data_IF_345769445471
#
_entry.id   IF_345769445471
#
_cell.length_a   1.000
_cell.length_b   1.000
_cell.length_c   1.000
_cell.angle_alpha   90.00
_cell.angle_beta   90.00
_cell.angle_gamma   90.00
#
_symmetry.space_group_name_H-M   'P 1'
#
loop_
_entity.id
_entity.type
_entity.pdbx_description
1 polymer ?
#
# COMPACT_ATOMS: atom_id res chain seq x y z
N UNK A 1 23.23 -17.76 -16.33
CA UNK A 1 22.23 -17.86 -15.05
C UNK A 1 22.06 -16.70 -14.53
N UNK A 2 21.10 -15.97 -14.94
CA UNK A 2 20.79 -14.40 -14.51
C UNK A 2 20.22 -14.52 -12.93
N UNK A 3 20.99 -14.26 -12.02
CA UNK A 3 19.99 -13.95 -10.32
C UNK A 3 19.26 -12.90 -10.75
N UNK A 4 17.90 -13.33 -10.87
CA UNK A 4 16.88 -12.62 -10.67
C UNK A 4 17.20 -12.29 -8.91
N UNK A 5 18.03 -11.49 -8.65
CA UNK A 5 17.35 -10.79 -7.59
C UNK A 5 16.28 -10.84 -6.65
N UNK A 6 15.83 -11.58 -6.40
CA UNK A 6 14.31 -11.78 -5.30
C UNK A 6 14.46 -10.18 -4.23
N UNK A 7 13.70 -8.79 -5.11
CA UNK A 7 13.53 -8.10 -4.30
C UNK A 7 12.71 -8.02 -3.53
N UNK A 8 13.39 -7.27 -1.94
CA UNK A 8 12.84 -7.54 -0.84
C UNK A 8 11.31 -6.70 -0.97
N UNK A 9 10.44 -7.81 -0.51
CA UNK A 9 8.75 -7.33 -0.76
C UNK A 9 8.37 -7.85 0.91
N UNK A 10 7.38 -7.06 1.31
CA UNK A 10 6.24 -7.27 2.53
C UNK A 10 5.17 -8.18 1.89
N UNK A 11 4.37 -9.35 2.69
CA UNK A 11 3.55 -10.23 2.22
C UNK A 11 2.64 -9.55 2.11
N UNK A 12 1.93 -8.61 2.76
CA UNK A 12 1.10 -7.55 2.55
C UNK A 12 1.02 -6.56 1.14
N UNK A 13 2.48 -5.88 0.93
CA UNK A 13 2.26 -5.12 -0.22
C UNK A 13 2.63 -6.39 -1.57
N UNK A 14 2.89 -7.39 -1.71
CA UNK A 14 2.91 -8.75 -2.53
C UNK A 14 1.25 -8.72 -2.85
N UNK A 15 0.70 -9.26 -1.95
CA UNK A 15 -0.61 -9.74 -2.48
C UNK A 15 -1.41 -8.14 -2.84
N UNK A 16 -1.42 -7.10 -2.32
CA UNK A 16 -2.25 -6.01 -2.39
C UNK A 16 -1.59 -5.98 -3.98
N UNK A 17 -0.43 -5.98 -4.69
CA UNK A 17 0.41 -5.64 -5.82
C UNK A 17 -0.52 -6.79 -6.53
N UNK A 18 -0.63 -7.75 -6.27
CA UNK A 18 -1.43 -8.73 -7.16
C UNK A 18 -2.93 -8.46 -7.14
N UNK A 19 -3.23 -8.62 -6.11
CA UNK A 19 -4.73 -7.80 -6.28
C UNK A 19 -5.12 -6.76 -7.02
N UNK A 20 -4.06 -5.48 -6.94
CA UNK A 20 -4.08 -4.76 -8.14
C UNK A 20 -3.98 -4.60 -9.60
N UNK A 21 -3.07 -5.68 -9.78
CA UNK A 21 -3.12 -6.05 -10.96
C UNK A 21 -4.23 -6.49 -11.60
N UNK A 22 -4.99 -7.49 -10.63
CA UNK A 22 -6.48 -8.85 -10.88
C UNK A 22 -7.44 -8.10 -11.06
N UNK A 23 -7.82 -6.91 -10.13
CA UNK A 23 -8.71 -5.82 -9.67
C UNK A 23 -8.74 -4.68 -10.78
N UNK A 24 -7.78 -4.33 -10.98
CA UNK A 24 -7.38 -2.48 -11.02
C UNK A 24 -8.24 -1.48 -9.82
N UNK A 25 -6.96 -2.12 -8.83
CA UNK A 25 -7.88 -1.54 -8.00
C UNK A 25 -6.81 -0.35 -6.90
N UNK A 26 -5.71 -0.21 -7.32
CA UNK A 26 -4.75 0.05 -6.59
C UNK A 26 -4.30 0.78 -5.07
N UNK A 27 -4.87 -0.37 -4.57
CA UNK A 27 -4.78 -0.36 -3.08
C UNK A 27 -3.06 -0.34 -2.24
N UNK A 28 -2.73 -1.41 -3.34
CA UNK A 28 -1.11 -0.88 -2.49
C UNK A 28 -0.44 0.15 -2.54
N UNK A 29 -0.79 1.06 -3.68
CA UNK A 29 -0.30 2.79 -3.74
C UNK A 29 -1.56 3.48 -2.82
N UNK A 30 -2.54 3.11 -2.30
CA UNK A 30 -3.29 3.74 -1.74
C UNK A 30 -2.65 3.91 -0.33
N UNK A 31 -2.27 2.71 0.18
CA UNK A 31 -1.83 2.41 1.53
C UNK A 31 -0.19 2.55 1.95
N UNK A 32 0.29 2.96 0.48
CA UNK A 32 1.66 4.11 0.59
C UNK A 32 1.55 5.36 0.59
N UNK A 33 0.66 5.61 0.23
CA UNK A 33 -0.12 7.24 0.40
C UNK A 33 -0.54 7.31 1.88
N UNK A 34 -0.98 6.65 2.51
CA UNK A 34 -1.20 6.85 3.80
C UNK A 34 -0.21 6.36 4.80
N UNK A 35 0.74 5.36 4.70
CA UNK A 35 1.15 5.17 5.59
C UNK A 35 2.47 6.61 5.03
N UNK A 36 3.08 7.12 4.16
CA UNK A 36 3.53 8.46 4.17
C UNK A 36 3.06 9.42 4.48
N UNK A 37 1.70 9.65 4.69
CA UNK A 37 1.35 10.76 5.43
C UNK A 37 0.97 10.13 6.68
N UNK A 38 1.67 10.09 7.59
CA UNK A 38 1.51 9.64 9.02
C UNK A 38 0.20 9.06 9.24
N UNK A 39 -0.36 8.06 8.87
CA UNK A 39 -1.30 7.46 8.50
C UNK A 39 -2.70 8.52 8.91
N UNK A 40 -2.67 9.28 8.26
CA UNK A 40 -3.34 10.31 8.40
C UNK A 40 -4.27 10.60 7.25
N UNK A 41 -5.71 10.19 7.19
CA UNK A 41 -7.06 9.43 6.16
C UNK A 41 -7.27 11.07 5.17
N UNK A 42 -7.09 12.32 6.25
CA UNK A 42 -7.72 13.73 5.37
C UNK A 42 -6.06 13.77 4.40
N UNK A 43 -4.83 14.32 5.48
CA UNK A 43 -4.07 14.41 4.78
C UNK A 43 -3.91 13.73 3.06
N UNK A 44 -3.66 11.98 3.57
CA UNK A 44 -3.81 11.34 2.77
C UNK A 44 -5.10 11.59 1.48
N UNK A 45 -5.84 11.83 1.67
CA UNK A 45 -7.00 12.32 0.58
C UNK A 45 -7.22 13.32 -0.09
N UNK A 46 -6.33 14.20 0.42
CA UNK A 46 -6.32 15.48 -0.09
C UNK A 46 -4.64 15.52 -0.93
N UNK A 47 -3.91 14.62 -0.88
CA UNK A 47 -2.66 14.17 -1.50
C UNK A 47 -2.55 13.20 -2.94
N UNK A 48 -3.70 12.67 -2.71
CA UNK A 48 -4.44 11.44 -3.66
C UNK A 48 -5.41 12.60 -4.97
N UNK A 49 -6.01 13.40 -4.41
CA UNK A 49 -7.05 14.20 -4.90
C UNK A 49 -8.12 13.81 -4.59
N UNK A 50 -8.43 12.69 -3.70
CA UNK A 50 -9.39 11.75 -3.51
C UNK A 50 -10.53 12.00 -2.60
N UNK A 51 -11.65 12.12 -2.55
CA UNK A 51 -12.69 12.04 -1.66
C UNK A 51 -12.48 11.55 -0.52
N UNK A 52 -12.94 11.84 0.81
CA UNK A 52 -12.47 11.61 2.15
C UNK A 52 -13.48 10.29 1.89
N UNK A 53 -14.53 10.23 1.97
CA UNK A 53 -15.48 9.08 2.09
C UNK A 53 -15.32 7.63 0.92
N UNK A 54 -14.87 7.92 -0.39
CA UNK A 54 -14.13 7.56 -1.78
C UNK A 54 -12.96 6.80 -0.67
N UNK A 55 -11.74 7.07 0.04
CA UNK A 55 -10.77 6.60 0.69
C UNK A 55 -10.99 5.48 1.86
N UNK A 56 -12.22 5.95 3.00
CA UNK A 56 -12.26 5.22 3.91
C UNK A 56 -12.75 3.81 3.14
N UNK A 57 -13.86 3.79 2.09
CA UNK A 57 -14.25 2.99 1.50
C UNK A 57 -12.93 2.06 0.89
N UNK A 58 -11.76 2.19 0.99
CA UNK A 58 -10.77 1.65 0.01
C UNK A 58 -10.29 0.75 1.50
N UNK A 59 -10.14 1.83 2.36
CA UNK A 59 -9.18 1.06 3.48
C UNK A 59 -9.98 0.35 4.20
N UNK A 60 -11.47 0.22 4.01
CA UNK A 60 -12.02 -1.15 4.59
C UNK A 60 -12.12 -1.80 3.82
N UNK A 61 -11.61 -1.73 2.85
CA UNK A 61 -11.24 -2.76 1.97
C UNK A 61 -9.71 -3.54 2.12
N UNK A 62 -9.06 -2.43 1.95
CA UNK A 62 -7.60 -2.69 2.30
C UNK A 62 -7.64 -3.62 4.04
N UNK A 63 -8.15 -3.45 4.32
CA UNK A 63 -8.22 -4.05 6.12
C UNK A 63 -9.06 -5.35 6.24
N UNK A 64 -9.83 -5.63 4.94
CA UNK A 64 -10.67 -7.11 4.94
C UNK A 64 -9.61 -7.82 4.28
N UNK A 65 -8.40 -7.37 3.68
CA UNK A 65 -8.16 -8.08 2.97
C UNK A 65 -6.19 -8.46 3.28
N UNK A 66 -5.82 -7.57 4.36
CA UNK A 66 -3.79 -7.42 4.70
C UNK A 66 -4.21 -7.19 6.52
N UNK A 67 -5.56 -6.96 6.75
CA UNK A 67 -5.65 -6.74 8.34
C UNK A 67 -5.27 -5.06 8.52
N UNK A 68 -5.77 -5.10 9.88
CA UNK A 68 -5.68 -3.36 10.40
C UNK A 68 -4.52 -2.98 11.38
N UNK A 69 -3.45 -3.89 11.41
CA UNK A 69 -2.25 -3.35 12.31
C UNK A 69 -1.26 -2.56 11.74
N UNK A 70 -1.01 -1.38 11.74
CA UNK A 70 0.20 -0.93 11.14
C UNK A 70 0.60 -0.01 12.19
N UNK A 71 0.30 -0.28 13.99
CA UNK A 71 1.15 0.63 15.24
C UNK A 71 2.40 0.05 15.21
N UNK A 72 3.40 -0.91 14.97
CA UNK A 72 4.84 -1.29 14.79
C UNK A 72 5.31 -0.21 14.09
N UNK A 73 5.71 0.92 13.95
CA UNK A 73 6.94 0.99 13.05
C UNK A 73 7.48 0.72 12.34
N UNK A 74 8.96 -0.68 12.58
CA UNK A 74 9.16 -1.33 12.29
C UNK A 74 8.12 -1.92 10.84
N UNK A 75 7.31 -2.55 11.02
CA UNK A 75 6.54 -3.15 10.06
C UNK A 75 6.11 -2.03 9.34
N UNK A 76 5.74 -0.30 9.49
CA UNK A 76 5.17 0.71 8.40
C UNK A 76 6.45 0.94 7.51
N UNK A 77 8.04 0.51 8.21
CA UNK A 77 9.11 1.06 7.29
C UNK A 77 8.84 0.02 6.32
N UNK A 78 8.87 -1.42 6.79
CA UNK A 78 9.38 -2.29 5.45
C UNK A 78 8.26 -2.16 4.84
N UNK A 79 7.02 -2.23 4.92
CA UNK A 79 5.54 -1.90 4.10
C UNK A 79 5.88 -0.66 2.90
N UNK A 80 6.38 0.58 3.51
CA UNK A 80 7.05 1.67 2.62
C UNK A 80 7.79 1.47 1.76
N UNK A 81 9.09 0.87 2.59
CA UNK A 81 10.42 0.24 2.13
C UNK A 81 10.02 -1.04 0.23
N UNK A 82 8.66 -1.97 0.47
CA UNK A 82 8.82 -2.96 -0.09
C UNK A 82 7.33 -1.93 -1.43
N UNK A 83 6.74 -1.45 -1.05
CA UNK A 83 5.98 -0.66 -1.90
C UNK A 83 7.34 0.04 -2.93
N UNK A 84 8.22 1.17 -2.32
CA UNK A 84 9.43 1.71 -3.28
C UNK A 84 10.09 0.59 -4.31
N UNK A 85 10.21 -0.35 -3.92
CA UNK A 85 11.34 -1.32 -4.09
C UNK A 85 10.82 -1.81 -5.32
N UNK A 86 9.53 -2.31 -5.31
CA UNK A 86 8.29 -2.54 -6.06
C UNK A 86 7.19 -2.07 -6.62
N UNK A 87 7.37 -0.78 -6.94
CA UNK A 87 6.97 0.33 -7.62
C UNK A 87 6.45 -0.17 -8.89
N UNK A 88 5.14 -0.21 -9.14
CA UNK A 88 4.76 -0.70 -10.66
C UNK A 88 5.45 -0.05 -11.62
N UNK A 89 6.06 -0.11 -12.41
CA UNK A 89 6.68 1.29 -13.69
C UNK A 89 5.58 1.23 -15.00
N UNK A 90 5.24 2.54 -15.01
CA UNK A 90 4.21 2.82 -15.87
C UNK A 90 4.52 2.18 -17.19
#
# INVERSE_FOLDING_TARGET
>A
MSESSRTFCHPKIQFLLDYDKKHHSEFAYTLYMYLTHERNLAATSEAMDMHRTSLVYRFKKINTLIGEDFDDYRERMCLILSYEMNRPTA
#
